data_IF_541977399995
#
_entry.id   IF_541977399995
#
_cell.length_a   1.000
_cell.length_b   1.000
_cell.length_c   1.000
_cell.angle_alpha   90.00
_cell.angle_beta   90.00
_cell.angle_gamma   90.00
#
_symmetry.space_group_name_H-M   'P 1'
#
loop_
_entity.id
_entity.type
_entity.pdbx_description
1 polymer ?
#
# COMPACT_ATOMS: atom_id res chain seq x y z
N UNK A 1 16.11 23.59 36.31
CA UNK A 1 14.86 23.13 36.27
C UNK A 1 13.82 23.54 34.28
N UNK A 2 14.98 24.16 33.76
CA UNK A 2 14.01 24.91 32.89
C UNK A 2 15.41 24.68 31.60
N UNK A 3 16.01 23.69 31.87
CA UNK A 3 17.31 23.25 30.97
C UNK A 3 17.18 21.92 30.48
N UNK A 4 16.10 21.08 31.28
CA UNK A 4 16.05 19.72 30.74
C UNK A 4 14.35 19.69 29.59
N UNK A 5 14.31 20.91 29.13
CA UNK A 5 13.02 20.66 28.22
C UNK A 5 13.64 21.49 26.87
N UNK A 6 14.85 21.32 26.44
CA UNK A 6 14.91 21.29 25.31
C UNK A 6 15.78 20.34 24.48
N UNK A 7 14.67 19.04 24.90
CA UNK A 7 14.79 18.08 23.74
C UNK A 7 14.96 18.96 22.24
N UNK A 8 16.43 19.13 21.62
CA UNK A 8 16.36 19.34 20.56
C UNK A 8 15.77 18.42 19.51
N UNK A 9 14.66 19.02 18.71
CA UNK A 9 14.07 18.24 17.51
C UNK A 9 15.14 17.89 16.87
N UNK A 10 16.27 16.86 16.68
CA UNK A 10 16.78 17.02 15.71
C UNK A 10 16.32 16.96 14.63
N UNK A 11 15.90 17.35 13.16
CA UNK A 11 14.76 17.06 12.56
C UNK A 11 15.19 15.88 11.90
N UNK A 12 14.82 14.78 12.33
CA UNK A 12 15.12 13.46 11.68
C UNK A 12 14.85 13.33 10.16
N UNK A 13 15.54 13.39 9.26
CA UNK A 13 15.28 13.12 8.01
C UNK A 13 15.00 12.09 8.00
N UNK A 14 13.68 11.15 7.40
CA UNK A 14 13.00 10.30 7.33
C UNK A 14 14.23 9.56 6.61
N UNK A 15 14.38 8.27 6.99
CA UNK A 15 15.15 7.28 6.04
C UNK A 15 14.67 7.01 4.58
N UNK A 16 15.53 6.73 3.66
CA UNK A 16 14.76 6.47 2.42
C UNK A 16 14.50 4.87 2.33
N UNK A 17 13.27 5.09 2.28
CA UNK A 17 12.41 4.00 2.52
C UNK A 17 12.60 3.14 0.89
N UNK A 18 12.46 1.75 1.28
CA UNK A 18 12.14 0.90 -0.19
C UNK A 18 11.42 1.54 -0.90
N UNK A 19 10.25 1.89 -0.96
CA UNK A 19 8.97 2.23 -1.59
C UNK A 19 9.96 3.47 -2.85
N UNK A 20 10.36 4.33 -2.16
CA UNK A 20 11.00 5.13 -2.93
C UNK A 20 12.04 5.13 -3.49
N UNK A 21 13.07 4.09 -3.53
CA UNK A 21 14.42 3.67 -4.17
C UNK A 21 13.33 2.65 -5.83
N UNK A 22 12.35 1.74 -5.17
CA UNK A 22 11.90 0.83 -6.12
C UNK A 22 11.00 1.73 -7.23
N UNK A 23 10.45 3.19 -6.67
CA UNK A 23 9.34 4.53 -7.56
C UNK A 23 10.62 4.77 -8.41
N UNK A 24 11.78 5.19 -7.84
CA UNK A 24 12.99 5.85 -8.99
C UNK A 24 13.19 4.88 -9.78
N UNK A 25 13.81 3.71 -9.49
CA UNK A 25 14.41 2.60 -10.57
C UNK A 25 13.08 2.49 -11.49
N UNK A 26 11.70 1.93 -11.37
CA UNK A 26 10.68 2.06 -11.67
C UNK A 26 10.22 3.26 -13.29
N UNK A 27 10.53 4.24 -12.55
CA UNK A 27 10.55 6.16 -13.39
C UNK A 27 11.80 6.00 -14.34
N UNK A 28 12.87 5.45 -13.81
CA UNK A 28 13.98 5.47 -14.85
C UNK A 28 14.11 4.45 -15.71
N UNK A 29 13.27 3.30 -15.58
CA UNK A 29 13.24 1.87 -16.60
C UNK A 29 11.71 2.35 -17.48
N UNK A 30 11.15 3.24 -17.49
CA UNK A 30 9.85 3.81 -18.19
C UNK A 30 10.91 5.05 -18.69
N UNK A 31 11.41 5.52 -18.39
CA UNK A 31 12.48 6.01 -19.70
C UNK A 31 13.10 5.33 -20.57
N UNK A 32 14.12 4.50 -20.10
CA UNK A 32 14.85 3.87 -20.42
C UNK A 32 14.05 2.97 -21.87
N UNK A 33 12.76 2.56 -21.60
CA UNK A 33 12.20 1.72 -22.71
C UNK A 33 11.74 2.66 -23.30
N UNK A 34 11.14 3.90 -23.14
CA UNK A 34 10.70 4.95 -23.97
C UNK A 34 11.57 5.30 -25.12
N UNK A 35 13.44 5.51 -24.88
CA UNK A 35 14.26 5.66 -25.72
C UNK A 35 14.46 5.02 -26.63
N UNK A 36 13.98 3.60 -26.57
CA UNK A 36 13.97 2.50 -26.93
C UNK A 36 13.23 1.86 -28.33
N UNK A 37 12.13 3.10 -27.79
CA UNK A 37 10.76 2.81 -28.43
C UNK A 37 10.86 4.23 -29.52
N UNK A 38 12.05 4.77 -29.57
CA UNK A 38 12.21 5.95 -30.75
C UNK A 38 11.21 7.13 -30.43
N UNK A 39 10.88 7.50 -28.95
CA UNK A 39 10.64 8.04 -28.26
C UNK A 39 8.84 8.35 -29.36
N UNK A 40 7.84 7.41 -29.79
CA UNK A 40 7.11 7.30 -30.36
C UNK A 40 5.52 7.38 -29.28
N UNK A 41 6.15 7.41 -27.92
CA UNK A 41 4.96 7.28 -26.95
C UNK A 41 5.14 8.77 -25.98
N UNK A 42 4.46 8.80 -24.82
CA UNK A 42 5.08 9.93 -24.00
C UNK A 42 5.08 9.23 -23.00
N UNK A 43 5.89 9.34 -22.24
CA UNK A 43 6.66 8.70 -21.16
C UNK A 43 6.38 9.13 -19.87
N UNK A 44 5.43 10.40 -20.01
CA UNK A 44 4.87 10.71 -18.77
C UNK A 44 3.85 9.28 -18.03
N UNK A 45 3.32 9.00 -19.25
CA UNK A 45 1.86 8.05 -18.83
C UNK A 45 2.08 6.56 -18.46
N UNK A 46 3.60 6.41 -18.86
CA UNK A 46 4.26 5.03 -18.16
C UNK A 46 4.62 4.81 -17.23
N UNK A 47 5.52 6.34 -16.62
CA UNK A 47 5.68 7.01 -15.23
C UNK A 47 4.61 6.60 -14.53
N UNK A 48 4.26 7.26 -14.57
CA UNK A 48 2.54 7.50 -13.54
C UNK A 48 1.68 5.70 -13.39
N UNK A 49 1.58 5.26 -14.87
CA UNK A 49 1.18 3.95 -14.35
C UNK A 49 2.55 2.85 -13.29
N UNK A 50 3.40 2.81 -13.69
CA UNK A 50 4.57 2.18 -12.90
C UNK A 50 4.34 2.47 -11.49
N UNK A 51 4.38 4.31 -11.21
CA UNK A 51 4.18 4.37 -9.61
C UNK A 51 2.73 4.12 -9.25
N UNK A 52 1.83 4.08 -9.80
CA UNK A 52 0.59 3.71 -9.17
C UNK A 52 0.38 2.66 -9.15
N UNK A 53 1.49 1.51 -9.94
CA UNK A 53 1.56 -0.08 -9.48
C UNK A 53 2.51 -0.83 -8.23
N UNK A 54 3.11 0.67 -7.69
CA UNK A 54 4.08 0.35 -6.54
C UNK A 54 3.51 0.48 -5.32
N UNK A 55 3.35 -0.71 -4.73
CA UNK A 55 2.36 -0.65 -3.05
C UNK A 55 3.03 -1.22 -2.62
N UNK A 56 2.66 -1.23 -1.23
CA UNK A 56 3.29 -2.01 0.18
C UNK A 56 3.00 -3.61 0.24
N UNK A 57 1.54 -3.69 -0.54
CA UNK A 57 1.22 -4.79 -0.39
C UNK A 57 0.64 -5.69 -2.07
N UNK A 58 1.35 -6.88 -2.09
CA UNK A 58 0.89 -7.42 -3.82
C UNK A 58 -0.19 -7.19 -4.28
N UNK A 59 -1.02 -7.58 -3.12
CA UNK A 59 -2.95 -7.78 -3.95
C UNK A 59 -3.07 -6.45 -3.79
N UNK A 60 -2.71 -5.30 -2.99
CA UNK A 60 -3.03 -4.23 -4.15
C UNK A 60 -2.40 -3.96 -5.23
N UNK A 61 -1.13 -4.19 -5.56
CA UNK A 61 -0.51 -3.67 -6.50
C UNK A 61 -1.70 -4.40 -7.82
N UNK A 62 -1.87 -5.62 -7.88
CA UNK A 62 -2.63 -6.52 -8.85
C UNK A 62 -4.33 -5.90 -9.01
N UNK A 63 -4.30 -5.26 -8.05
CA UNK A 63 -5.64 -4.65 -8.20
C UNK A 63 -5.61 -3.36 -8.54
N UNK A 64 -4.71 -2.71 -8.07
CA UNK A 64 -4.54 -1.39 -8.83
C UNK A 64 -3.87 -1.34 -10.20
N UNK A 65 -3.19 -2.52 -10.82
CA UNK A 65 -2.75 -2.59 -12.06
C UNK A 65 -4.12 -2.63 -12.89
N UNK A 66 -5.23 -3.36 -12.66
CA UNK A 66 -6.18 -3.99 -12.97
C UNK A 66 -7.25 -2.68 -13.30
N UNK A 67 -7.15 -1.73 -12.19
CA UNK A 67 -8.01 -0.31 -12.24
C UNK A 67 -7.62 0.41 -13.38
N UNK A 68 -6.10 0.18 -13.30
CA UNK A 68 -5.37 1.49 -14.18
C UNK A 68 -5.75 0.94 -15.71
N UNK A 69 -5.75 -0.15 -15.83
CA UNK A 69 -6.09 -1.19 -16.95
C UNK A 69 -7.02 -0.54 -17.67
N UNK A 70 -8.30 -1.06 -16.98
CA UNK A 70 -9.62 -1.12 -17.41
C UNK A 70 -9.77 0.54 -17.54
N UNK A 71 -9.39 1.62 -16.63
CA UNK A 71 -9.40 2.81 -17.01
C UNK A 71 -9.06 3.12 -18.12
N UNK A 72 -7.75 2.85 -18.53
CA UNK A 72 -7.31 3.92 -19.89
C UNK A 72 -7.97 2.40 -21.25
N UNK A 73 -8.33 1.33 -20.93
CA UNK A 73 -9.49 0.96 -21.93
C UNK A 73 -10.87 1.67 -22.19
N UNK A 74 -11.40 2.21 -21.02
CA UNK A 74 -12.72 2.70 -20.81
C UNK A 74 -12.56 4.29 -21.97
N UNK A 75 -11.57 4.81 -21.16
CA UNK A 75 -10.92 6.04 -21.79
C UNK A 75 -10.56 6.38 -23.28
N UNK A 76 -9.82 5.21 -23.45
CA UNK A 76 -9.33 5.53 -24.89
C UNK A 76 -10.58 5.27 -25.90
N UNK A 77 -11.41 3.75 -25.28
CA UNK A 77 -12.64 3.85 -26.31
C UNK A 77 -13.26 4.74 -26.52
N UNK A 78 -13.93 5.54 -25.43
CA UNK A 78 -14.47 6.88 -25.65
C UNK A 78 -14.20 8.14 -26.12
N UNK A 79 -12.71 8.35 -25.54
CA UNK A 79 -11.62 9.17 -26.37
C UNK A 79 -12.06 8.91 -28.07
N UNK A 80 -11.87 7.98 -28.49
CA UNK A 80 -11.39 7.76 -29.98
C UNK A 80 -12.98 7.84 -30.58
N UNK A 81 -13.72 7.20 -30.14
CA UNK A 81 -15.49 7.95 -30.18
C UNK A 81 -15.90 9.11 -30.87
N UNK A 82 -15.14 10.16 -29.19
CA UNK A 82 -15.31 11.35 -29.53
C UNK A 82 -14.55 11.80 -30.79
N UNK A 83 -13.22 11.55 -31.07
CA UNK A 83 -12.65 12.23 -32.11
C UNK A 83 -12.98 11.30 -33.32
N UNK A 84 -13.62 10.46 -33.50
CA UNK A 84 -14.29 10.02 -35.02
C UNK A 84 -15.79 10.62 -35.20
N UNK A 85 -16.87 11.26 -33.93
CA UNK A 85 -17.73 12.47 -34.29
C UNK A 85 -17.42 12.95 -34.02
N UNK A 86 -16.17 14.08 -33.86
CA UNK A 86 -16.29 15.07 -33.90
C UNK A 86 -15.78 16.19 -34.96
N UNK A 87 -15.65 15.71 -35.97
CA UNK A 87 -16.00 16.37 -37.21
C UNK A 87 -17.10 16.95 -37.61
N UNK A 88 -18.26 15.61 -37.16
CA UNK A 88 -19.65 16.02 -37.79
C UNK A 88 -20.46 16.32 -36.29
N UNK A 89 -19.88 17.08 -35.53
CA UNK A 89 -20.23 17.77 -33.96
C UNK A 89 -20.62 19.14 -34.47
N UNK A 90 -21.93 19.61 -34.05
CA UNK A 90 -22.30 21.48 -34.28
C UNK A 90 -20.91 22.26 -33.76
N UNK A 91 -19.81 21.66 -32.80
CA UNK A 91 -18.86 22.07 -31.98
C UNK A 91 -17.53 22.71 -33.74
N UNK A 92 -17.54 21.89 -34.53
CA UNK A 92 -17.19 22.28 -35.49
C UNK A 92 -17.54 23.10 -36.60
N UNK A 93 -18.93 23.44 -36.83
CA UNK A 93 -19.53 24.00 -37.89
C UNK A 93 -19.90 25.93 -36.70
N UNK A 94 -20.00 25.65 -35.95
CA UNK A 94 -20.21 27.16 -35.04
C UNK A 94 -18.72 27.56 -34.06
N UNK A 95 -17.97 27.05 -34.15
CA UNK A 95 -16.75 26.72 -33.91
C UNK A 95 -16.69 27.72 -31.96
N UNK A 96 -17.84 27.58 -31.25
CA UNK A 96 -18.19 27.45 -30.32
C UNK A 96 -17.43 26.55 -29.26
N UNK A 97 -16.83 27.74 -27.98
CA UNK A 97 -16.17 26.77 -27.11
C UNK A 97 -17.25 26.78 -26.09
N UNK A 98 -18.55 27.03 -26.11
CA UNK A 98 -19.89 26.37 -25.31
C UNK A 98 -20.00 25.07 -25.45
N UNK A 99 -20.70 24.70 -26.59
CA UNK A 99 -20.47 23.49 -27.76
C UNK A 99 -19.59 22.19 -27.59
N UNK A 100 -18.36 22.71 -27.74
CA UNK A 100 -16.81 21.73 -26.93
C UNK A 100 -16.87 21.63 -25.60
N UNK A 101 -17.36 22.71 -24.84
CA UNK A 101 -17.39 22.21 -23.11
C UNK A 101 -18.46 21.07 -22.84
N UNK A 102 -19.57 21.34 -23.54
CA UNK A 102 -20.82 20.64 -23.90
C UNK A 102 -20.88 19.08 -23.97
N UNK A 103 -19.71 18.86 -25.35
CA UNK A 103 -19.39 17.59 -25.78
C UNK A 103 -18.33 16.77 -24.56
N UNK A 104 -17.80 17.71 -24.22
CA UNK A 104 -16.91 17.09 -23.03
C UNK A 104 -17.44 16.76 -21.86
N UNK A 105 -18.46 17.54 -21.34
CA UNK A 105 -19.09 17.91 -20.28
C UNK A 105 -20.12 15.99 -20.43
N UNK A 106 -20.74 15.71 -21.37
CA UNK A 106 -21.51 14.64 -21.83
C UNK A 106 -20.37 13.39 -21.94
N UNK A 107 -19.26 13.21 -22.72
CA UNK A 107 -18.42 12.51 -22.46
C UNK A 107 -18.03 12.25 -21.38
N UNK A 108 -17.18 13.02 -20.39
CA UNK A 108 -16.80 12.78 -18.91
C UNK A 108 -18.40 11.93 -18.11
N UNK A 109 -19.20 12.49 -18.29
CA UNK A 109 -20.75 11.39 -17.89
C UNK A 109 -20.50 10.18 -18.08
N UNK A 110 -20.65 10.06 -19.76
CA UNK A 110 -20.93 8.34 -19.65
C UNK A 110 -19.58 8.13 -19.78
N UNK A 111 -18.08 8.36 -19.71
CA UNK A 111 -17.07 7.66 -18.74
C UNK A 111 -16.80 7.27 -17.23
N UNK A 112 -17.50 7.84 -16.45
CA UNK A 112 -17.53 7.55 -15.31
C UNK A 112 -18.84 6.55 -15.05
N UNK A 113 -20.02 6.51 -15.59
CA UNK A 113 -20.95 5.88 -15.51
C UNK A 113 -20.73 4.72 -16.04
N UNK A 114 -19.91 4.21 -17.24
CA UNK A 114 -19.64 2.98 -17.55
C UNK A 114 -18.56 2.48 -16.71
N UNK A 115 -17.89 3.30 -15.73
CA UNK A 115 -17.12 2.45 -14.73
C UNK A 115 -17.88 2.08 -13.63
N UNK A 116 -18.28 2.80 -13.42
CA UNK A 116 -19.88 2.51 -12.26
C UNK A 116 -20.29 0.94 -12.45
N UNK A 117 -20.80 1.17 -14.02
CA UNK A 117 -21.91 -0.35 -14.37
C UNK A 117 -20.65 -1.31 -14.27
N UNK A 118 -19.40 -1.31 -14.95
CA UNK A 118 -18.43 -2.52 -14.31
C UNK A 118 -17.66 -2.93 -13.33
N UNK A 119 -18.58 -2.57 -12.12
CA UNK A 119 -18.12 -2.05 -10.52
C UNK A 119 -17.01 -1.90 -10.27
N UNK A 120 -16.39 -1.00 -11.00
CA UNK A 120 -14.40 -0.86 -10.54
C UNK A 120 -14.75 0.91 -10.73
N UNK A 121 -15.31 2.02 -9.40
CA UNK A 121 -15.06 2.58 -9.47
C UNK A 121 -13.86 3.79 -9.42
N UNK A 122 -12.87 2.70 -8.88
CA UNK A 122 -11.91 3.89 -8.83
C UNK A 122 -11.25 3.46 -10.30
N UNK A 123 -11.72 2.95 -11.11
CA UNK A 123 -10.97 3.20 -12.19
C UNK A 123 -11.57 4.46 -12.96
N UNK A 124 -12.70 5.02 -12.39
CA UNK A 124 -13.14 6.26 -12.83
C UNK A 124 -12.22 7.07 -13.29
N UNK A 125 -11.37 7.87 -11.95
CA UNK A 125 -10.57 8.71 -12.16
C UNK A 125 -9.46 8.30 -13.17
N UNK A 126 -8.79 7.26 -13.90
CA UNK A 126 -8.00 7.00 -14.89
C UNK A 126 -8.68 6.98 -15.99
N UNK A 127 -10.10 6.62 -16.17
CA UNK A 127 -10.87 6.80 -17.21
C UNK A 127 -10.99 8.28 -18.13
N UNK A 128 -10.85 8.96 -16.89
CA UNK A 128 -11.77 10.44 -17.57
C UNK A 128 -9.82 11.49 -17.72
N UNK A 129 -8.83 11.16 -17.21
CA UNK A 129 -8.04 11.45 -17.23
C UNK A 129 -7.19 11.24 -18.80
N UNK A 130 -7.39 9.53 -19.19
CA UNK A 130 -7.41 8.99 -20.64
C UNK A 130 -8.19 9.63 -21.70
N UNK A 131 -9.75 9.99 -21.12
CA UNK A 131 -10.70 10.55 -21.85
C UNK A 131 -10.13 12.26 -22.54
N UNK A 132 -9.89 13.00 -21.48
CA UNK A 132 -9.35 14.26 -21.59
C UNK A 132 -8.19 14.32 -22.18
N UNK A 133 -7.07 13.74 -22.00
CA UNK A 133 -6.12 13.54 -22.64
C UNK A 133 -5.97 13.45 -24.27
N UNK A 134 -6.94 12.50 -24.76
CA UNK A 134 -7.35 12.50 -25.98
C UNK A 134 -7.76 13.32 -26.34
N UNK A 135 -9.09 13.53 -25.77
CA UNK A 135 -9.57 14.78 -26.40
C UNK A 135 -9.05 16.47 -26.16
N UNK A 136 -8.37 16.66 -25.60
CA UNK A 136 -7.89 17.99 -25.47
C UNK A 136 -7.04 18.04 -26.03
N UNK A 137 -5.70 16.94 -26.28
CA UNK A 137 -4.46 17.38 -27.22
C UNK A 137 -4.59 16.93 -28.34
N UNK A 138 -5.63 16.34 -29.09
CA UNK A 138 -5.25 15.53 -30.17
C UNK A 138 -6.84 15.66 -31.35
N UNK A 139 -7.79 16.95 -30.88
CA UNK A 139 -8.60 17.37 -31.54
C UNK A 139 -8.27 17.92 -32.96
N UNK A 140 -8.15 17.29 -33.94
CA UNK A 140 -7.95 17.72 -35.32
C UNK A 140 -6.58 16.79 -35.73
N UNK A 141 -5.99 15.85 -34.87
CA UNK A 141 -5.04 14.78 -35.77
C UNK A 141 -5.48 14.18 -36.30
N UNK A 142 -4.68 14.18 -37.94
CA UNK A 142 -5.08 13.52 -39.03
C UNK A 142 -4.87 11.52 -38.76
N UNK A 143 -4.51 11.41 -38.18
CA UNK A 143 -4.51 10.23 -37.41
C UNK A 143 -3.97 9.54 -35.93
N UNK A 144 -5.53 9.37 -35.74
CA UNK A 144 -6.26 9.73 -33.97
C UNK A 144 -5.83 8.25 -33.51
N UNK A 145 -5.93 7.02 -33.99
CA UNK A 145 -5.43 5.65 -33.33
C UNK A 145 -3.96 5.89 -33.10
N UNK A 146 -2.95 6.47 -33.93
CA UNK A 146 -1.76 6.18 -33.39
C UNK A 146 -1.73 6.51 -32.43
N UNK A 147 -2.06 8.01 -32.24
CA UNK A 147 -2.16 8.11 -30.54
C UNK A 147 -2.57 7.67 -29.36
N UNK A 148 -4.13 7.28 -29.92
CA UNK A 148 -4.83 6.09 -28.82
C UNK A 148 -4.17 4.88 -28.48
N UNK A 149 -3.26 4.24 -29.07
CA UNK A 149 -2.79 3.03 -29.43
C UNK A 149 -1.17 3.00 -28.59
N UNK A 150 -0.54 4.31 -29.08
CA UNK A 150 0.52 4.93 -28.25
C UNK A 150 -0.02 5.07 -26.86
N UNK A 151 -0.69 5.68 -26.45
CA UNK A 151 -1.61 5.36 -25.01
C UNK A 151 -1.66 4.57 -24.36
N UNK A 152 -2.40 3.48 -24.89
CA UNK A 152 -2.49 2.17 -24.30
C UNK A 152 -1.34 1.97 -23.57
N UNK A 153 -0.18 1.49 -25.11
CA UNK A 153 1.00 0.77 -24.87
C UNK A 153 1.87 1.53 -23.87
N UNK A 154 1.66 2.93 -23.86
CA UNK A 154 2.66 3.66 -22.31
C UNK A 154 2.01 2.78 -21.28
N UNK A 155 0.52 2.68 -21.24
CA UNK A 155 -0.06 2.14 -20.13
C UNK A 155 0.43 0.81 -19.54
N UNK A 156 0.44 -0.04 -20.51
CA UNK A 156 0.79 -1.89 -20.44
C UNK A 156 2.11 -1.75 -20.22
N UNK A 157 3.18 -0.61 -20.41
CA UNK A 157 4.75 -0.99 -20.32
C UNK A 157 4.96 -0.31 -18.96
N UNK A 158 4.29 0.41 -18.21
CA UNK A 158 4.09 1.05 -17.34
C UNK A 158 3.31 0.44 -15.98
N UNK A 159 2.76 -0.13 -16.20
CA UNK A 159 1.98 -1.27 -15.48
C UNK A 159 3.23 -2.40 -15.11
N UNK A 160 3.23 -3.21 -16.56
CA UNK A 160 4.32 -4.16 -16.17
C UNK A 160 5.46 -3.75 -15.70
N UNK A 161 6.26 -2.90 -16.06
CA UNK A 161 7.45 -2.17 -15.16
C UNK A 161 6.98 -2.18 -13.39
N UNK A 162 6.10 -1.31 -13.21
CA UNK A 162 5.88 -1.30 -11.67
C UNK A 162 5.79 -2.83 -11.02
N UNK A 163 4.72 -3.77 -11.81
CA UNK A 163 4.73 -5.51 -11.02
C UNK A 163 6.07 -6.04 -10.93
N UNK A 164 7.06 -5.79 -12.06
CA UNK A 164 8.07 -6.38 -12.20
C UNK A 164 9.10 -5.22 -10.70
N UNK A 165 9.46 -4.58 -10.55
CA UNK A 165 10.17 -3.70 -9.65
C UNK A 165 9.46 -3.73 -8.37
N UNK A 166 8.37 -3.87 -8.38
CA UNK A 166 7.56 -4.31 -6.76
C UNK A 166 7.38 -5.71 -6.53
N UNK A 167 7.65 -6.68 -7.34
CA UNK A 167 8.19 -7.73 -7.00
C UNK A 167 9.63 -8.25 -6.98
N UNK A 168 10.66 -7.29 -6.99
CA UNK A 168 12.09 -7.34 -7.34
C UNK A 168 12.34 -6.98 -5.51
N UNK A 169 12.65 -7.75 -4.58
CA UNK A 169 13.16 -7.97 -3.78
C UNK A 169 14.54 -7.57 -3.59
N UNK A 170 14.97 -6.07 -3.62
CA UNK A 170 16.05 -5.64 -2.99
C UNK A 170 16.45 -5.40 -1.73
N UNK A 171 17.03 -6.67 -1.19
CA UNK A 171 17.89 -6.32 -0.16
C UNK A 171 18.43 -5.71 0.43
N UNK A 172 17.64 -4.58 0.87
CA UNK A 172 18.67 -3.75 1.71
C UNK A 172 18.75 -4.74 3.13
N UNK A 173 19.79 -3.89 3.53
CA UNK A 173 20.33 -4.91 5.05
C UNK A 173 19.75 -4.12 5.88
N UNK A 174 18.67 -4.91 6.53
CA UNK A 174 17.96 -4.44 7.34
C UNK A 174 18.96 -3.46 8.51
N UNK A 175 18.47 -2.22 8.61
CA UNK A 175 19.09 -1.62 9.95
C UNK A 175 19.15 -1.96 11.26
N UNK A 176 20.14 -3.09 11.31
CA UNK A 176 20.60 -3.47 12.72
C UNK A 176 20.71 -2.96 13.65
N UNK A 177 20.91 -1.92 14.18
CA UNK A 177 20.55 -1.32 15.10
C UNK A 177 19.42 -0.73 15.30
N UNK A 178 18.09 -0.75 15.10
CA UNK A 178 17.03 -0.49 14.91
C UNK A 178 16.22 -1.36 15.29
N UNK A 179 15.71 -1.66 16.76
CA UNK A 179 14.32 -2.49 16.85
C UNK A 179 13.19 -2.20 17.02
N UNK A 180 12.29 -2.85 15.91
CA UNK A 180 11.06 -2.53 15.40
C UNK A 180 9.72 -3.17 16.46
N UNK A 181 9.26 -2.70 16.73
CA UNK A 181 8.02 -3.17 17.54
C UNK A 181 6.85 -2.43 16.72
N UNK A 182 6.10 -3.85 16.71
CA UNK A 182 5.27 -4.25 16.37
C UNK A 182 3.91 -4.08 17.48
N UNK A 183 2.78 -4.22 17.11
CA UNK A 183 1.04 -4.48 18.02
C UNK A 183 0.73 -5.88 17.21
N UNK A 184 0.05 -6.57 18.21
CA UNK A 184 -0.25 -7.65 18.13
C UNK A 184 -1.91 -8.17 17.33
N UNK A 185 -2.69 -6.97 18.19
CA UNK A 185 -3.72 -6.96 17.50
C UNK A 185 -4.25 -6.20 16.45
N UNK A 186 -5.08 -6.37 15.74
CA UNK A 186 -5.22 -5.68 14.37
C UNK A 186 -4.33 -5.58 13.56
N UNK A 187 -3.07 -5.53 13.62
CA UNK A 187 -1.54 -5.56 12.95
C UNK A 187 -1.41 -6.83 12.22
N UNK A 188 -1.04 -7.78 13.33
CA UNK A 188 -0.13 -9.21 13.13
C UNK A 188 -1.19 -10.17 12.66
N UNK A 189 -2.55 -9.83 13.41
CA UNK A 189 -3.37 -11.56 14.06
C UNK A 189 -4.96 -10.85 13.30
N UNK A 190 -5.51 -11.52 12.68
CA UNK A 190 -6.50 -11.59 12.47
C UNK A 190 -7.59 -11.69 12.81
N UNK A 191 -9.21 -11.32 12.53
CA UNK A 191 -10.27 -11.06 13.74
C UNK A 191 -10.55 -13.06 13.99
N UNK A 192 -9.42 -13.60 13.35
CA UNK A 192 -9.36 -15.06 14.06
C UNK A 192 -8.34 -15.87 14.87
N UNK A 193 -7.80 -14.65 15.18
CA UNK A 193 -6.33 -14.93 16.35
C UNK A 193 -5.60 -15.65 15.41
N UNK A 194 -5.58 -15.35 14.18
CA UNK A 194 -4.53 -16.33 13.26
C UNK A 194 -3.46 -14.94 12.57
N UNK A 195 -2.10 -15.36 13.03
CA UNK A 195 -1.23 -14.77 11.87
C UNK A 195 -1.17 -15.74 10.02
N UNK A 196 -1.16 -14.76 9.15
CA UNK A 196 -1.28 -15.41 7.98
C UNK A 196 0.07 -16.30 7.56
N UNK A 197 -0.27 -17.24 6.94
CA UNK A 197 1.40 -18.06 6.38
C UNK A 197 2.21 -17.23 5.83
N UNK A 198 1.85 -16.52 5.17
CA UNK A 198 2.69 -15.82 4.16
C UNK A 198 3.61 -14.84 5.31
N UNK A 199 2.52 -13.67 6.19
CA UNK A 199 3.05 -12.97 7.59
C UNK A 199 3.98 -14.26 8.40
N UNK A 200 4.07 -15.22 8.21
CA UNK A 200 4.99 -16.11 9.22
C UNK A 200 6.30 -16.40 8.78
N UNK A 201 6.17 -16.68 7.80
CA UNK A 201 7.03 -16.98 6.77
C UNK A 201 8.21 -15.80 6.34
N UNK A 202 7.52 -14.72 5.99
CA UNK A 202 8.10 -13.30 5.86
C UNK A 202 8.98 -13.26 7.12
N UNK A 203 8.42 -12.84 7.70
CA UNK A 203 8.75 -11.80 9.56
C UNK A 203 9.77 -12.44 9.65
N UNK A 204 9.83 -14.44 10.12
CA UNK A 204 10.99 -15.33 10.30
C UNK A 204 11.95 -15.30 9.26
N UNK A 205 12.12 -15.19 8.18
CA UNK A 205 12.64 -14.84 7.14
C UNK A 205 13.53 -13.34 7.45
N UNK A 206 13.02 -12.39 7.66
CA UNK A 206 13.42 -11.10 8.10
C UNK A 206 14.22 -10.65 9.09
N UNK A 207 13.40 -11.76 10.47
CA UNK A 207 14.67 -12.25 11.80
C UNK A 207 15.68 -12.90 11.38
N UNK A 208 15.97 -14.02 10.72
CA UNK A 208 16.77 -14.40 10.20
C UNK A 208 18.17 -13.73 9.23
N UNK A 209 17.64 -12.99 8.73
CA UNK A 209 18.54 -12.30 7.93
C UNK A 209 18.85 -11.02 9.01
N UNK A 210 18.24 -10.85 10.44
CA UNK A 210 19.21 -9.74 11.25
C UNK A 210 18.39 -8.88 11.65
N UNK A 211 16.94 -8.78 11.19
CA UNK A 211 16.12 -7.84 11.97
C UNK A 211 15.99 -7.86 13.34
N UNK A 212 15.90 -6.92 13.96
CA UNK A 212 15.73 -7.02 15.61
C UNK A 212 14.40 -6.93 15.75
N UNK A 213 13.69 -7.37 16.15
CA UNK A 213 11.79 -7.49 15.83
C UNK A 213 11.06 -7.87 17.14
N UNK A 214 10.17 -7.03 17.69
CA UNK A 214 9.31 -7.70 19.40
C UNK A 214 7.84 -7.25 18.93
N UNK A 215 7.18 -7.54 19.83
CA UNK A 215 6.29 -7.36 20.10
C UNK A 215 5.69 -6.18 21.13
N UNK A 216 5.06 -5.84 21.26
CA UNK A 216 3.90 -5.22 22.24
C UNK A 216 2.49 -5.42 21.98
N UNK A 217 1.70 -6.00 23.26
CA UNK A 217 0.33 -6.00 23.55
C UNK A 217 -0.31 -5.62 24.63
N UNK A 218 -1.57 -5.63 24.74
CA UNK A 218 -2.26 -5.84 26.20
C UNK A 218 -2.65 -7.28 26.95
N UNK A 219 -2.19 -8.18 25.82
CA UNK A 219 -2.32 -9.43 26.07
C UNK A 219 -1.97 -9.97 27.34
N UNK A 220 -2.37 -11.16 27.79
CA UNK A 220 -1.62 -12.00 28.88
C UNK A 220 -0.61 -12.65 27.72
N UNK A 221 0.78 -13.63 28.94
CA UNK A 221 1.49 -14.05 27.91
C UNK A 221 0.85 -15.72 27.20
N UNK A 222 0.10 -15.94 28.08
CA UNK A 222 -0.48 -17.41 27.75
C UNK A 222 -1.73 -17.28 26.44
N UNK A 223 -1.69 -16.10 26.28
CA UNK A 223 -3.02 -15.92 25.55
C UNK A 223 -2.10 -15.11 23.76
N UNK A 224 -1.21 -14.83 24.29
CA UNK A 224 -0.01 -14.47 22.98
C UNK A 224 0.98 -15.67 22.30
N UNK A 225 0.89 -16.72 23.07
CA UNK A 225 1.45 -18.26 22.59
C UNK A 225 1.34 -18.61 21.44
N UNK A 226 -0.44 -19.03 21.22
CA UNK A 226 -0.63 -19.81 20.63
C UNK A 226 -0.77 -19.18 19.03
N UNK A 227 -1.11 -17.33 18.91
CA UNK A 227 -0.79 -17.31 17.70
C UNK A 227 0.47 -16.68 17.09
N UNK A 228 1.24 -17.08 18.31
CA UNK A 228 2.83 -16.49 18.04
C UNK A 228 3.97 -17.96 17.64
N UNK A 229 3.23 -18.77 18.18
CA UNK A 229 4.07 -20.27 18.06
C UNK A 229 4.83 -20.70 16.93
N UNK A 230 4.47 -20.29 15.58
CA UNK A 230 5.35 -20.32 14.64
C UNK A 230 6.33 -19.46 14.02
N UNK A 231 6.67 -18.44 15.44
CA UNK A 231 7.45 -17.19 14.87
C UNK A 231 8.55 -17.48 15.63
N UNK A 232 10.04 -17.17 14.81
CA UNK A 232 10.94 -17.25 15.94
C UNK A 232 11.88 -16.26 16.55
N UNK A 233 10.93 -15.41 17.35
CA UNK A 233 11.03 -14.04 17.85
C UNK A 233 12.30 -14.34 19.01
N UNK A 234 13.37 -13.51 18.66
CA UNK A 234 14.39 -13.51 19.46
C UNK A 234 15.06 -12.50 20.61
N UNK A 235 14.13 -11.95 20.71
CA UNK A 235 13.69 -10.91 21.76
C UNK A 235 12.84 -11.16 22.44
N UNK A 236 12.86 -10.73 23.58
CA UNK A 236 11.48 -10.87 24.59
C UNK A 236 10.59 -9.51 24.21
N UNK A 237 8.76 -10.22 24.33
CA UNK A 237 7.78 -8.97 24.12
C UNK A 237 7.17 -8.70 25.05
N UNK A 238 6.87 -7.25 24.81
CA UNK A 238 6.15 -7.18 25.65
C UNK A 238 4.43 -7.07 25.91
N UNK A 239 4.41 -7.36 27.32
CA UNK A 239 2.98 -7.93 27.37
C UNK A 239 2.19 -7.05 28.11
N UNK A 240 0.58 -6.95 28.24
CA UNK A 240 -0.04 -6.50 29.78
C UNK A 240 0.37 -5.22 29.71
N UNK A 241 0.37 -4.53 28.62
CA UNK A 241 0.55 -3.16 28.08
C UNK A 241 1.62 -2.16 28.60
N UNK A 242 2.81 -2.99 28.41
CA UNK A 242 3.71 -2.65 28.85
C UNK A 242 4.43 -3.26 30.65
N UNK A 243 3.48 -4.04 31.18
CA UNK A 243 3.87 -4.22 32.77
C UNK A 243 4.71 -5.57 33.09
N UNK A 244 5.19 -6.09 31.78
CA UNK A 244 6.15 -7.45 31.70
C UNK A 244 6.72 -7.47 30.23
N UNK A 245 7.85 -7.67 30.37
CA UNK A 245 8.69 -8.80 29.56
C UNK A 245 8.85 -10.04 29.71
N UNK A 246 8.15 -10.64 28.32
CA UNK A 246 8.03 -11.89 28.68
C UNK A 246 8.58 -12.63 27.26
N UNK A 247 9.62 -14.13 28.20
CA UNK A 247 10.81 -14.54 26.82
C UNK A 247 10.16 -15.77 26.47
N UNK A 248 9.53 -15.57 25.18
CA UNK A 248 8.84 -16.60 24.45
C UNK A 248 9.62 -18.04 24.86
N UNK A 249 11.04 -17.65 24.16
CA UNK A 249 12.02 -18.91 23.85
C UNK A 249 12.10 -19.73 25.54
N UNK A 250 12.27 -18.70 27.01
CA UNK A 250 12.57 -19.51 27.80
C UNK A 250 10.92 -19.86 28.57
N UNK A 251 10.00 -18.98 28.28
CA UNK A 251 8.61 -18.93 28.62
C UNK A 251 8.95 -18.81 30.11
N UNK A 252 9.78 -17.41 31.04
CA UNK A 252 9.64 -17.11 31.76
C UNK A 252 9.61 -15.07 31.50
N UNK A 253 9.05 -14.74 32.83
CA UNK A 253 8.53 -14.07 32.72
C UNK A 253 10.23 -12.54 33.22
N UNK A 254 10.44 -12.28 32.93
CA UNK A 254 11.72 -10.72 32.84
C UNK A 254 11.18 -10.05 33.20
N UNK A 255 11.33 -10.05 34.58
CA UNK A 255 10.65 -8.56 34.95
C UNK A 255 12.40 -7.62 34.76
N UNK A 256 11.58 -6.37 34.39
CA UNK A 256 12.20 -4.90 34.62
C UNK A 256 11.71 -3.71 35.05
N UNK A 257 10.55 -3.99 35.85
CA UNK A 257 10.02 -2.57 36.37
C UNK A 257 9.89 -3.08 38.01
N UNK A 258 10.11 -1.99 38.80
CA UNK A 258 10.63 -2.29 39.99
C UNK A 258 9.34 -3.20 40.80
N UNK A 259 9.90 -3.72 42.71
CA UNK A 259 9.11 -4.32 43.45
C UNK A 259 7.49 -4.16 43.41
N UNK A 260 7.27 -3.02 43.25
CA UNK A 260 5.62 -2.57 42.98
C UNK A 260 4.93 -3.23 42.14
N UNK A 261 5.84 -3.59 40.98
CA UNK A 261 4.44 -4.29 39.53
C UNK A 261 4.90 -5.68 40.20
N UNK A 262 5.58 -6.46 41.26
CA UNK A 262 5.54 -7.50 41.34
C UNK A 262 4.21 -7.79 42.39
N UNK A 263 4.30 -6.91 43.14
CA UNK A 263 2.98 -6.68 44.32
C UNK A 263 1.42 -6.75 43.24
N UNK A 264 1.70 -5.70 42.07
CA UNK A 264 0.36 -5.84 41.47
C UNK A 264 0.32 -7.24 40.46
N UNK A 265 1.10 -7.82 39.92
CA UNK A 265 1.24 -8.83 39.56
C UNK A 265 0.44 -9.80 40.46
N UNK A 266 0.95 -9.95 41.85
CA UNK A 266 0.79 -11.06 42.62
C UNK A 266 -0.86 -11.31 43.44
N UNK A 267 -1.45 -9.71 43.16
CA UNK A 267 -2.60 -9.32 43.34
C UNK A 267 -3.04 -9.80 42.72
N UNK A 268 -3.18 -9.71 40.94
CA UNK A 268 -3.42 -10.20 40.07
C UNK A 268 -3.85 -11.48 39.91
N UNK A 269 -2.84 -12.39 40.33
CA UNK A 269 -2.65 -13.99 40.60
C UNK A 269 -4.01 -13.95 41.61
N UNK A 270 -3.60 -13.55 42.65
CA UNK A 270 -4.39 -13.92 43.91
C UNK A 270 -6.10 -13.52 43.52
N UNK A 271 -6.81 -12.39 42.29
CA UNK A 271 -7.86 -12.05 42.63
C UNK A 271 -8.41 -13.39 40.97
N UNK A 272 -7.69 -13.42 40.08
CA UNK A 272 -7.96 -14.69 39.57
C UNK A 272 -8.31 -16.04 40.03
N UNK A 273 -7.24 -16.22 41.23
CA UNK A 273 -7.67 -17.44 41.94
C UNK A 273 -8.88 -17.26 42.33
N UNK A 274 -9.06 -16.19 43.59
CA UNK A 274 -10.61 -15.56 44.08
C UNK A 274 -11.13 -15.79 43.16
N UNK A 275 -11.55 -15.49 41.66
CA UNK A 275 -12.64 -15.55 40.68
C UNK A 275 -12.77 -16.99 40.62
N UNK A 276 -12.25 -17.50 39.89
CA UNK A 276 -11.96 -18.89 39.65
C UNK A 276 -13.10 -20.30 41.04
N UNK A 277 -12.04 -19.45 42.12
CA UNK A 277 -12.83 -20.42 43.44
C UNK A 277 -14.49 -20.03 43.83
N UNK A 278 -14.81 -19.02 43.25
CA UNK A 278 -16.14 -18.33 43.31
C UNK A 278 -16.85 -19.01 42.51
N UNK A 279 -16.38 -19.20 41.16
CA UNK A 279 -17.19 -20.06 39.97
C UNK A 279 -17.15 -21.53 40.14
N UNK A 280 -15.99 -22.10 40.91
CA UNK A 280 -16.31 -23.91 41.65
C UNK A 280 -17.18 -23.78 42.72
N UNK A 281 -17.60 -22.75 43.32
CA UNK A 281 -18.63 -22.79 44.67
C UNK A 281 -19.67 -22.79 44.01
N UNK A 282 -19.74 -22.38 42.92
CA UNK A 282 -21.50 -22.70 42.42
C UNK A 282 -22.51 -21.46 42.72
N UNK A 283 -22.23 -20.20 43.36
CA UNK A 283 -23.02 -18.96 44.08
C UNK A 283 -22.83 -17.93 43.07
#
# INVERSE_FOLDING_TARGET
MIEQLMIKHKADIPGIGMRIIKSAIAVSLCMIINLLRGENGMVFYSQLAALWCIQMYRNNTISNASQRMTGTVVGAVFGLIYLLLYPYSPAVMTDSIYWKTLCIFWGVLLVIYTTVLIHKKQASYFSCVVFLSIVINHIGDINPYSFVWNRFLDTVIGILIGLMVNNLRICINPDRKTLFVSGVDDILVDKNNKVSAFSKVELNRMIEDGMKFTLSTMRTPASVLEPLSEINLKYPIIVMDGAALYDVKNNEIRNTIDEEYQMIMDNYKNYANLILSFIESGD
#
